data_IF_072363193826
#
_entry.id   IF_072363193826
#
_cell.length_a   1.000
_cell.length_b   1.000
_cell.length_c   1.000
_cell.angle_alpha   90.00
_cell.angle_beta   90.00
_cell.angle_gamma   90.00
#
_symmetry.space_group_name_H-M   'P 1'
#
loop_
_entity.id
_entity.type
_entity.pdbx_description
1 polymer ?
#
# COMPACT_ATOMS: atom_id res chain seq x y z
N UNK A 1 -1.44 3.59 -3.20
CA UNK A 1 -0.57 2.97 -3.13
C UNK A 1 0.15 2.54 -4.48
N UNK A 2 1.00 3.08 -4.95
CA UNK A 2 1.33 2.90 -5.96
C UNK A 2 2.99 2.32 -6.70
N UNK A 3 3.33 1.79 -7.46
CA UNK A 3 4.59 0.88 -7.57
C UNK A 3 5.01 2.16 -8.74
N UNK A 4 6.31 2.80 -8.73
CA UNK A 4 6.84 3.62 -9.97
C UNK A 4 8.56 3.39 -9.17
N UNK A 5 9.15 3.62 -10.36
CA UNK A 5 10.49 3.99 -10.79
C UNK A 5 10.97 5.47 -9.73
N UNK A 6 11.24 5.26 -8.35
CA UNK A 6 12.19 6.48 -7.63
C UNK A 6 12.44 7.68 -8.37
N UNK A 7 13.28 7.41 -9.86
CA UNK A 7 13.45 8.71 -10.50
C UNK A 7 12.28 9.39 -10.92
N UNK A 8 10.86 9.03 -10.71
CA UNK A 8 9.76 9.15 -11.37
C UNK A 8 9.54 10.64 -10.71
N UNK A 9 8.67 11.68 -11.67
CA UNK A 9 8.21 12.29 -10.19
C UNK A 9 6.84 11.89 -9.67
N UNK A 10 6.65 12.25 -8.37
CA UNK A 10 5.76 11.85 -7.38
C UNK A 10 4.39 11.47 -7.69
N UNK A 11 4.24 12.50 -8.69
CA UNK A 11 2.42 12.17 -9.15
C UNK A 11 2.86 11.85 -10.28
N UNK A 12 3.63 11.53 -11.13
CA UNK A 12 3.62 10.92 -12.52
C UNK A 12 3.10 9.50 -12.36
N UNK A 13 3.65 9.15 -14.35
CA UNK A 13 2.94 7.73 -14.33
C UNK A 13 3.99 6.80 -13.58
N UNK A 14 2.88 5.86 -12.92
CA UNK A 14 3.04 4.84 -12.46
C UNK A 14 2.86 3.63 -13.15
N UNK A 15 3.58 2.37 -12.45
CA UNK A 15 3.32 1.27 -13.13
C UNK A 15 2.23 0.35 -12.44
N UNK A 16 1.95 0.41 -11.81
CA UNK A 16 0.87 0.42 -11.11
C UNK A 16 0.16 0.34 -9.98
N UNK A 17 -1.06 0.33 -9.32
CA UNK A 17 -1.78 0.88 -8.93
C UNK A 17 -1.93 -0.36 -7.72
N UNK A 18 -1.32 -0.67 -6.36
CA UNK A 18 -1.88 -1.42 -5.20
C UNK A 18 -2.69 -1.40 -4.47
N UNK A 19 -3.74 -0.51 -4.37
CA UNK A 19 -4.68 -0.28 -3.44
C UNK A 19 -4.26 1.67 -3.20
N UNK A 20 -4.99 2.40 -1.90
CA UNK A 20 -5.22 3.42 -1.29
C UNK A 20 -5.28 3.48 -0.26
N UNK A 21 -4.81 4.24 0.16
CA UNK A 21 -4.81 5.04 1.99
C UNK A 21 -5.44 6.26 1.57
N UNK A 22 -6.56 6.43 2.64
CA UNK A 22 -7.51 8.05 3.46
C UNK A 22 -7.30 8.25 4.79
N UNK A 23 -6.79 9.06 4.99
CA UNK A 23 -6.24 9.15 6.16
C UNK A 23 -7.14 10.05 7.09
N UNK A 24 -8.30 10.51 6.31
CA UNK A 24 -9.43 11.65 6.15
C UNK A 24 -10.64 10.99 6.37
N UNK A 25 -10.73 9.11 5.94
CA UNK A 25 -11.86 8.55 6.05
C UNK A 25 -12.66 8.70 7.67
N UNK A 26 -13.95 9.11 6.95
CA UNK A 26 -14.89 9.30 8.29
C UNK A 26 -15.95 8.17 8.40
N UNK A 27 -16.29 7.69 9.58
CA UNK A 27 -17.12 6.51 9.67
C UNK A 27 -16.92 4.89 9.29
N UNK A 28 -17.90 4.64 7.72
CA UNK A 28 -17.74 3.11 7.32
C UNK A 28 -16.99 3.53 6.36
N UNK A 29 -16.67 4.19 6.04
CA UNK A 29 -15.22 4.79 4.47
C UNK A 29 -14.13 3.39 5.15
N UNK A 30 -13.19 2.92 4.09
CA UNK A 30 -12.29 2.27 3.75
C UNK A 30 -11.48 3.14 4.08
N UNK A 31 -10.51 3.06 4.88
CA UNK A 31 -9.15 4.08 5.37
C UNK A 31 -8.51 3.64 4.74
N UNK A 32 -8.04 2.11 4.35
CA UNK A 32 -6.93 1.12 3.80
C UNK A 32 -7.56 0.37 2.68
N UNK A 33 -6.60 0.42 1.56
CA UNK A 33 -7.25 -0.91 0.99
C UNK A 33 -6.09 -0.92 -0.16
N UNK A 34 -5.96 -2.40 0.22
CA UNK A 34 -4.48 -2.89 -0.39
C UNK A 34 -4.58 -4.63 -0.99
N UNK A 35 -3.63 -4.86 -1.97
CA UNK A 35 -3.88 -5.94 -2.56
C UNK A 35 -2.43 -6.76 -2.07
N UNK A 36 -2.62 -7.39 -1.03
CA UNK A 36 -1.74 -7.95 -0.16
C UNK A 36 -0.89 -9.22 -1.46
N UNK A 37 -1.75 -9.90 -2.20
CA UNK A 37 -1.08 -10.87 -3.54
C UNK A 37 0.11 -10.34 -4.29
N UNK A 38 -0.36 -9.06 -4.98
CA UNK A 38 0.50 -7.81 -5.40
C UNK A 38 1.52 -7.49 -4.97
N UNK A 39 1.08 -6.36 -4.05
CA UNK A 39 2.49 -6.12 -2.69
C UNK A 39 3.61 -7.24 -2.62
N UNK A 40 2.98 -8.47 -2.19
CA UNK A 40 3.47 -9.59 -2.04
C UNK A 40 4.50 -9.91 -3.44
N UNK A 41 4.30 -10.03 -4.43
CA UNK A 41 4.98 -10.13 -5.71
C UNK A 41 5.91 -9.12 -5.93
N UNK A 42 5.36 -7.80 -5.73
CA UNK A 42 6.41 -6.50 -5.96
C UNK A 42 7.85 -7.05 -4.81
N UNK A 43 7.52 -7.32 -3.79
CA UNK A 43 8.41 -7.27 -2.81
C UNK A 43 9.45 -8.03 -3.13
N UNK A 44 8.87 -9.53 -3.58
CA UNK A 44 9.69 -10.72 -4.29
C UNK A 44 10.62 -9.97 -5.19
N UNK A 45 10.01 -9.17 -6.30
CA UNK A 45 10.47 -8.62 -7.41
C UNK A 45 11.61 -7.41 -6.73
N UNK A 46 11.81 -7.09 -5.38
CA UNK A 46 13.22 -6.66 -4.81
C UNK A 46 12.34 -4.94 -5.11
N UNK A 47 10.87 -5.09 -4.79
CA UNK A 47 10.48 -3.33 -4.42
C UNK A 47 10.64 -3.06 -3.07
N UNK A 48 11.42 -1.77 -2.97
CA UNK A 48 11.41 -1.24 -1.92
C UNK A 48 10.47 -0.48 -1.72
N UNK A 49 9.46 -0.54 -0.35
CA UNK A 49 8.18 0.18 0.10
C UNK A 49 8.99 1.07 1.07
N UNK A 50 8.49 2.32 1.08
CA UNK A 50 8.66 4.00 1.77
C UNK A 50 8.25 3.77 3.17
N UNK A 51 8.54 3.81 4.33
CA UNK A 51 8.40 3.88 5.47
C UNK A 51 7.34 3.65 5.82
N UNK A 52 6.65 4.77 5.66
CA UNK A 52 4.97 5.16 6.01
C UNK A 52 4.41 3.84 5.15
N UNK A 53 4.82 3.36 4.00
CA UNK A 53 3.99 2.21 3.63
C UNK A 53 4.16 0.65 4.00
N UNK A 54 5.52 0.57 4.66
CA UNK A 54 5.57 -0.33 5.06
C UNK A 54 5.00 -0.63 6.47
N UNK A 55 4.83 0.78 7.16
CA UNK A 55 3.65 0.56 8.45
C UNK A 55 2.42 0.39 8.15
N UNK A 56 1.85 1.43 6.72
CA UNK A 56 0.75 0.44 6.64
C UNK A 56 0.09 -0.54 5.80
N UNK A 57 1.31 -1.23 5.51
CA UNK A 57 1.48 -2.86 5.39
C UNK A 57 1.33 -3.86 6.13
N UNK A 58 2.03 -3.24 7.37
CA UNK A 58 1.83 -4.04 8.35
C UNK A 58 1.22 -3.74 9.41
N UNK A 59 0.12 -2.80 9.51
CA UNK A 59 -1.12 -2.40 10.43
C UNK A 59 -1.63 -2.90 9.60
N UNK A 60 -2.30 -3.07 8.17
CA UNK A 60 -3.55 -4.02 7.52
C UNK A 60 -3.03 -5.68 8.10
N UNK A 61 -1.82 -5.95 7.80
CA UNK A 61 -1.42 -7.40 7.74
C UNK A 61 -2.08 -7.82 9.71
N UNK A 62 -2.31 -7.03 10.47
CA UNK A 62 -2.39 -6.90 12.19
C UNK A 62 -3.32 -7.01 12.35
N UNK A 63 -4.52 -5.67 11.23
CA UNK A 63 -5.73 -5.93 11.40
C UNK A 63 -6.80 -7.17 10.83
N UNK A 64 -6.60 -7.96 10.01
CA UNK A 64 -6.27 -8.83 9.40
C UNK A 64 -6.24 -10.25 10.49
N UNK A 65 -5.47 -9.96 11.43
CA UNK A 65 -5.01 -11.29 12.94
C UNK A 65 -5.79 -10.78 13.88
N UNK A 66 -6.46 -9.55 13.93
CA UNK A 66 -7.41 -9.23 15.39
C UNK A 66 -8.96 -9.47 14.61
N UNK A 67 -9.18 -9.44 13.69
CA UNK A 67 -10.53 -9.62 13.13
C UNK A 67 -11.47 -11.57 12.95
N UNK A 68 -10.39 -12.47 13.28
CA UNK A 68 -9.98 -13.63 13.02
C UNK A 68 -10.05 -14.67 14.42
#
# INVERSE_FOLDING_TARGET
MVVTDSRNPRDGRYIERLGFFNPIAKGNEETLRLEDERIAHWISKGAQPSDRVAKLIKDAAKGLKEAA
#
